data_IF_552424502523
#
_entry.id   IF_552424502523
#
_cell.length_a   1.000
_cell.length_b   1.000
_cell.length_c   1.000
_cell.angle_alpha   90.00
_cell.angle_beta   90.00
_cell.angle_gamma   90.00
#
_symmetry.space_group_name_H-M   'P 1'
#
loop_
_entity.id
_entity.type
_entity.pdbx_description
1 polymer ?
#
# COMPACT_ATOMS: atom_id res chain seq x y z
N UNK A 1 1.86 -6.93 -26.66
CA UNK A 1 2.98 -5.86 -26.52
C UNK A 1 2.83 -4.54 -25.97
N UNK A 2 2.13 -3.77 -27.58
CA UNK A 2 2.37 -2.67 -27.14
C UNK A 2 1.77 -1.78 -25.78
N UNK A 3 0.67 -2.02 -25.14
CA UNK A 3 -0.09 -2.05 -24.12
C UNK A 3 1.20 -2.05 -23.07
N UNK A 4 1.74 -2.86 -23.09
CA UNK A 4 2.84 -3.34 -21.57
C UNK A 4 3.86 -2.05 -22.20
N UNK A 5 4.51 -1.59 -23.19
CA UNK A 5 4.96 -0.75 -23.05
C UNK A 5 4.45 1.51 -22.99
N UNK A 6 3.21 0.71 -23.29
CA UNK A 6 2.65 2.45 -23.24
C UNK A 6 2.26 2.12 -21.60
N UNK A 7 2.34 1.44 -21.05
CA UNK A 7 1.52 1.68 -19.19
C UNK A 7 2.58 0.54 -18.27
N UNK A 8 3.03 0.24 -18.58
CA UNK A 8 3.27 -0.61 -17.47
C UNK A 8 5.47 -0.59 -17.24
N UNK A 9 5.62 -0.32 -18.75
CA UNK A 9 7.11 -0.13 -18.54
C UNK A 9 7.69 0.81 -18.72
N UNK A 10 6.56 2.14 -18.81
CA UNK A 10 7.04 3.03 -18.42
C UNK A 10 7.91 3.61 -17.25
N UNK A 11 7.39 3.44 -15.95
CA UNK A 11 7.98 3.89 -15.26
C UNK A 11 9.20 3.28 -14.83
N UNK A 12 9.48 1.95 -15.83
CA UNK A 12 10.71 1.24 -15.47
C UNK A 12 11.87 2.09 -15.95
N UNK A 13 11.18 2.11 -17.47
CA UNK A 13 12.28 2.85 -18.37
C UNK A 13 12.56 3.98 -17.61
N UNK A 14 11.51 5.41 -17.48
CA UNK A 14 12.12 6.72 -16.59
C UNK A 14 13.01 6.00 -15.64
N UNK A 15 13.02 5.21 -14.71
CA UNK A 15 13.47 4.66 -13.45
C UNK A 15 15.34 4.31 -13.67
N UNK A 16 15.17 3.48 -14.82
CA UNK A 16 16.17 2.93 -15.45
C UNK A 16 17.38 4.11 -16.22
N UNK A 17 16.81 5.17 -16.93
CA UNK A 17 17.18 6.40 -17.47
C UNK A 17 17.74 7.55 -16.32
N UNK A 18 16.96 7.07 -15.07
CA UNK A 18 17.17 7.94 -13.74
C UNK A 18 18.04 7.03 -12.71
N UNK A 19 18.59 5.78 -13.81
CA UNK A 19 20.15 5.28 -12.82
C UNK A 19 19.66 4.20 -11.62
N UNK A 20 18.26 4.00 -11.50
CA UNK A 20 18.37 2.77 -10.78
C UNK A 20 19.09 1.79 -11.12
N UNK A 21 19.62 1.29 -9.79
CA UNK A 21 20.80 0.00 -9.43
C UNK A 21 20.30 -1.17 -9.19
N UNK A 22 18.79 -1.40 -9.13
CA UNK A 22 18.32 -2.57 -8.92
C UNK A 22 16.75 -2.84 -9.10
N UNK A 23 16.34 -3.72 -10.17
CA UNK A 23 14.56 -3.80 -10.38
C UNK A 23 14.96 -5.22 -9.80
N UNK A 24 13.24 -5.61 -9.34
CA UNK A 24 12.81 -6.71 -8.87
C UNK A 24 11.75 -7.37 -10.12
N UNK A 25 11.92 -8.93 -10.05
CA UNK A 25 10.66 -9.43 -10.72
C UNK A 25 9.52 -9.83 -10.12
N UNK A 26 8.52 -9.93 -10.43
CA UNK A 26 7.39 -10.34 -9.93
C UNK A 26 7.12 -11.96 -10.25
N UNK A 27 6.74 -12.71 -9.47
CA UNK A 27 6.07 -13.40 -10.16
C UNK A 27 4.51 -14.01 -11.02
N UNK A 28 4.57 -12.92 -12.16
CA UNK A 28 3.49 -12.56 -13.18
C UNK A 28 3.55 -13.47 -13.95
N UNK A 29 3.26 -14.34 -14.84
CA UNK A 29 3.00 -14.78 -16.66
C UNK A 29 2.65 -13.57 -17.63
N UNK A 30 3.75 -13.07 -18.53
CA UNK A 30 3.35 -12.70 -19.64
C UNK A 30 2.78 -13.47 -20.92
N UNK A 31 1.81 -14.46 -21.22
CA UNK A 31 1.96 -15.23 -22.67
C UNK A 31 2.20 -14.22 -23.70
N UNK A 32 1.56 -13.23 -23.90
CA UNK A 32 1.62 -12.44 -25.19
C UNK A 32 3.76 -12.02 -25.08
N UNK A 33 4.41 -12.08 -24.35
CA UNK A 33 5.72 -11.60 -24.66
C UNK A 33 6.28 -13.54 -24.52
N UNK A 34 6.42 -14.31 -23.27
CA UNK A 34 6.31 -15.57 -23.05
C UNK A 34 5.61 -16.64 -23.17
N UNK A 35 5.48 -16.96 -24.23
CA UNK A 35 4.12 -18.16 -24.46
C UNK A 35 4.28 -19.32 -23.99
N UNK A 36 5.47 -19.92 -22.84
CA UNK A 36 5.71 -20.55 -22.29
C UNK A 36 4.89 -20.74 -20.91
N UNK A 37 4.18 -19.50 -20.67
CA UNK A 37 3.31 -19.05 -19.72
C UNK A 37 4.01 -18.83 -18.42
N UNK A 38 5.74 -19.30 -18.24
CA UNK A 38 6.23 -18.90 -16.94
C UNK A 38 6.04 -17.39 -16.78
N UNK A 39 5.86 -17.47 -15.58
CA UNK A 39 6.19 -16.18 -14.51
C UNK A 39 7.52 -15.47 -15.33
N UNK A 40 7.38 -14.26 -15.25
CA UNK A 40 8.80 -12.88 -15.49
C UNK A 40 9.99 -13.47 -15.09
N UNK A 41 9.98 -13.86 -13.55
CA UNK A 41 10.74 -14.57 -13.09
C UNK A 41 11.78 -15.44 -13.57
N UNK A 42 11.07 -16.50 -14.14
CA UNK A 42 11.58 -17.32 -15.10
C UNK A 42 11.56 -17.60 -16.74
N UNK A 43 11.62 -15.91 -17.30
CA UNK A 43 11.14 -15.97 -18.03
C UNK A 43 12.59 -15.50 -19.07
N UNK A 44 13.50 -15.75 -19.67
CA UNK A 44 14.74 -15.38 -20.50
C UNK A 44 14.06 -14.15 -21.09
N UNK A 45 13.08 -14.27 -22.01
CA UNK A 45 12.64 -13.27 -22.45
C UNK A 45 11.94 -11.79 -21.69
N UNK A 46 11.67 -12.21 -20.94
CA UNK A 46 11.42 -10.97 -19.82
C UNK A 46 12.44 -10.25 -19.09
N UNK A 47 13.40 -11.22 -18.59
CA UNK A 47 14.53 -10.87 -17.46
C UNK A 47 15.73 -10.32 -18.48
N UNK A 48 16.36 -11.55 -19.86
CA UNK A 48 17.83 -11.20 -20.49
C UNK A 48 16.68 -10.29 -21.98
N UNK A 49 16.05 -10.92 -22.50
CA UNK A 49 15.32 -10.23 -23.77
C UNK A 49 14.86 -8.95 -23.47
N UNK A 50 14.15 -8.68 -22.71
CA UNK A 50 13.04 -7.35 -22.05
C UNK A 50 14.08 -6.58 -21.44
N UNK A 51 14.26 -6.67 -20.63
CA UNK A 51 14.43 -5.73 -19.31
C UNK A 51 16.19 -6.09 -19.28
N UNK A 52 17.03 -6.72 -19.75
CA UNK A 52 18.63 -6.52 -19.92
C UNK A 52 18.86 -5.55 -21.23
N UNK A 53 18.67 -6.44 -22.60
CA UNK A 53 18.83 -5.97 -23.32
C UNK A 53 18.11 -4.96 -24.37
N UNK A 54 16.85 -4.90 -24.42
CA UNK A 54 16.01 -4.10 -24.66
C UNK A 54 15.62 -2.46 -23.51
N UNK A 55 15.56 -2.80 -22.49
CA UNK A 55 15.64 -1.63 -21.60
C UNK A 55 16.85 -1.37 -20.98
N UNK A 56 17.99 -1.73 -21.38
CA UNK A 56 19.34 -1.80 -21.19
C UNK A 56 19.62 -1.45 -19.89
N UNK A 57 19.18 -2.80 -19.22
CA UNK A 57 19.29 -2.33 -17.25
C UNK A 57 20.83 -3.14 -17.15
N UNK A 58 21.81 -2.43 -16.68
CA UNK A 58 22.89 -3.34 -16.05
C UNK A 58 23.00 -3.60 -14.67
N UNK A 59 22.14 -3.02 -13.79
CA UNK A 59 21.96 -2.88 -12.23
C UNK A 59 21.63 -4.46 -11.66
N UNK A 60 21.24 -4.96 -10.62
CA UNK A 60 21.44 -5.83 -9.95
C UNK A 60 19.09 -6.21 -10.43
N UNK A 61 19.13 -7.48 -10.63
CA UNK A 61 18.17 -8.60 -11.63
C UNK A 61 18.05 -9.35 -10.09
N UNK A 62 17.04 -8.88 -9.03
CA UNK A 62 16.40 -9.82 -7.78
C UNK A 62 14.82 -10.07 -8.13
N UNK A 63 14.20 -11.28 -7.54
CA UNK A 63 13.34 -11.95 -7.70
C UNK A 63 12.44 -11.02 -6.41
N UNK A 64 11.29 -11.65 -6.67
CA UNK A 64 10.40 -11.47 -5.78
C UNK A 64 10.55 -12.74 -5.02
N UNK A 65 10.07 -12.42 -3.89
CA UNK A 65 9.98 -13.58 -2.40
C UNK A 65 9.61 -14.98 -2.83
N UNK A 66 11.17 -16.43 -3.34
CA UNK A 66 11.11 -17.75 -3.65
C UNK A 66 9.96 -18.51 -3.05
N UNK A 67 9.71 -17.93 -1.52
CA UNK A 67 8.29 -18.93 -0.89
C UNK A 67 6.88 -18.28 -1.51
N UNK A 68 6.96 -17.76 -2.60
CA UNK A 68 5.37 -17.24 -2.84
C UNK A 68 4.58 -18.35 -3.77
N UNK A 69 3.48 -18.85 -3.46
CA UNK A 69 2.33 -19.70 -4.46
C UNK A 69 3.12 -19.78 -5.77
N UNK A 70 2.95 -18.34 -6.34
CA UNK A 70 3.41 -18.33 -8.00
C UNK A 70 4.49 -18.68 -8.45
N UNK A 71 5.27 -19.34 -7.66
CA UNK A 71 6.78 -20.53 -7.69
C UNK A 71 6.49 -21.36 -7.12
N UNK A 72 6.22 -21.55 -5.76
CA UNK A 72 6.21 -22.78 -5.16
C UNK A 72 5.57 -23.75 -5.34
N UNK A 73 4.28 -23.64 -5.80
CA UNK A 73 3.26 -24.44 -5.82
C UNK A 73 3.32 -24.91 -7.39
N UNK A 74 4.46 -24.88 -8.17
CA UNK A 74 4.46 -24.90 -9.42
C UNK A 74 5.93 -25.33 -9.84
N UNK A 75 6.70 -24.98 -9.55
CA UNK A 75 8.13 -25.80 -9.51
C UNK A 75 9.01 -26.48 -8.02
N UNK A 76 9.60 -27.26 -8.45
CA UNK A 76 10.77 -27.05 -7.46
C UNK A 76 11.51 -25.96 -7.12
N UNK A 77 11.28 -25.51 -5.78
CA UNK A 77 12.52 -24.15 -5.54
C UNK A 77 14.00 -24.33 -5.95
N UNK A 78 14.57 -25.15 -6.00
CA UNK A 78 15.85 -25.76 -6.33
C UNK A 78 15.75 -25.25 -8.02
N UNK A 79 15.44 -26.25 -8.80
CA UNK A 79 15.28 -26.04 -9.93
C UNK A 79 14.38 -24.63 -10.62
N UNK A 80 14.03 -24.29 -9.98
CA UNK A 80 13.21 -22.61 -10.44
C UNK A 80 14.59 -21.67 -10.08
N UNK A 81 15.42 -22.28 -9.51
CA UNK A 81 16.64 -21.23 -8.77
C UNK A 81 17.36 -21.16 -10.02
N UNK A 82 17.26 -22.60 -10.27
CA UNK A 82 18.43 -22.45 -11.97
C UNK A 82 18.06 -22.12 -13.06
N UNK A 83 16.38 -21.88 -13.05
CA UNK A 83 15.51 -21.64 -14.61
C UNK A 83 16.00 -19.76 -14.38
N UNK A 84 15.69 -19.19 -12.95
CA UNK A 84 15.98 -17.93 -12.84
C UNK A 84 17.60 -17.51 -13.00
N UNK A 85 18.46 -18.02 -12.67
CA UNK A 85 20.12 -17.60 -12.51
C UNK A 85 20.18 -17.91 -14.13
N UNK A 86 19.70 -18.95 -15.42
CA UNK A 86 19.32 -18.51 -16.69
C UNK A 86 18.80 -17.52 -17.50
N UNK A 87 17.72 -17.29 -17.11
CA UNK A 87 16.58 -16.50 -17.04
C UNK A 87 17.78 -14.94 -17.20
N UNK A 88 18.79 -14.53 -16.51
CA UNK A 88 19.59 -13.63 -16.18
C UNK A 88 19.56 -12.86 -14.93
N UNK A 89 18.34 -13.57 -14.19
CA UNK A 89 18.61 -13.36 -12.51
C UNK A 89 19.96 -13.27 -11.55
N UNK A 90 20.01 -11.97 -10.90
CA UNK A 90 21.45 -12.00 -10.13
C UNK A 90 21.19 -12.21 -8.87
N UNK A 91 19.84 -12.20 -8.31
CA UNK A 91 20.05 -12.73 -6.79
C UNK A 91 18.14 -13.34 -6.15
N UNK A 92 18.39 -14.31 -5.75
CA UNK A 92 17.08 -14.87 -5.46
C UNK A 92 17.08 -14.39 -3.97
N UNK A 93 15.39 -14.03 -3.89
CA UNK A 93 15.02 -13.32 -2.24
C UNK A 93 14.46 -14.88 -1.63
N UNK A 94 14.79 -15.12 -0.46
CA UNK A 94 14.23 -15.93 0.14
C UNK A 94 13.56 -17.29 -0.42
N UNK A 95 14.69 -17.87 -0.43
CA UNK A 95 14.39 -19.08 -1.29
C UNK A 95 14.06 -20.03 -0.13
N UNK A 96 12.90 -21.26 -0.59
CA UNK A 96 12.26 -22.02 0.37
C UNK A 96 13.75 -23.04 1.40
N UNK A 97 14.08 -23.47 0.74
CA UNK A 97 15.44 -24.48 1.28
C UNK A 97 16.96 -23.84 0.48
N UNK A 98 17.12 -22.94 1.66
CA UNK A 98 18.63 -22.33 1.37
C UNK A 98 19.66 -23.12 1.23
N UNK A 99 20.25 -23.84 1.93
CA UNK A 99 20.85 -24.82 1.74
C UNK A 99 21.11 -25.58 0.65
N UNK A 100 19.93 -26.89 -0.02
CA UNK A 100 19.42 -27.31 -0.78
C UNK A 100 19.58 -26.57 -2.11
N UNK A 101 19.24 -25.39 -2.12
CA UNK A 101 19.06 -24.25 -3.68
C UNK A 101 20.55 -23.79 -3.80
N UNK A 102 21.38 -23.72 -2.75
CA UNK A 102 22.51 -23.91 -2.86
C UNK A 102 23.50 -24.95 -3.98
N UNK A 103 23.22 -26.22 -2.84
CA UNK A 103 24.03 -27.46 -3.26
C UNK A 103 23.58 -27.60 -4.98
N UNK A 104 22.82 -27.72 -5.39
CA UNK A 104 22.12 -27.51 -6.66
C UNK A 104 22.34 -26.90 -7.72
N UNK A 105 22.52 -25.27 -7.54
CA UNK A 105 23.53 -24.33 -8.46
C UNK A 105 24.70 -24.83 -8.54
N UNK A 106 25.35 -24.50 -7.58
CA UNK A 106 26.78 -25.88 -7.57
C UNK A 106 26.95 -26.63 -8.54
N UNK A 107 25.95 -27.78 -8.15
CA UNK A 107 25.64 -29.11 -8.93
C UNK A 107 25.62 -28.40 -10.46
N UNK A 108 24.85 -27.77 -11.01
CA UNK A 108 24.24 -27.21 -12.13
C UNK A 108 25.06 -26.14 -12.90
N UNK A 109 26.25 -25.66 -11.97
CA UNK A 109 27.76 -24.97 -12.65
C UNK A 109 27.99 -26.23 -12.89
N UNK A 110 28.90 -27.18 -12.02
CA UNK A 110 29.78 -27.98 -12.23
C UNK A 110 29.45 -29.22 -13.48
N UNK A 111 28.17 -29.21 -13.78
CA UNK A 111 27.65 -30.30 -14.63
C UNK A 111 27.58 -29.62 -16.26
N UNK A 112 27.54 -28.02 -16.05
CA UNK A 112 27.48 -27.12 -17.41
C UNK A 112 26.12 -26.56 -17.85
N UNK A 113 24.94 -27.31 -16.74
CA UNK A 113 23.59 -26.62 -16.89
C UNK A 113 23.49 -25.34 -16.79
N UNK A 114 23.93 -24.85 -15.82
CA UNK A 114 24.23 -23.52 -15.40
C UNK A 114 26.00 -22.79 -16.08
N UNK A 115 25.84 -21.91 -16.80
CA UNK A 115 27.57 -21.32 -17.32
C UNK A 115 28.02 -20.58 -16.55
N UNK A 116 29.10 -21.22 -15.64
CA UNK A 116 29.61 -20.06 -14.79
C UNK A 116 29.77 -18.88 -15.25
N UNK A 117 30.06 -18.27 -16.29
CA UNK A 117 30.07 -16.68 -16.84
C UNK A 117 28.93 -16.34 -16.15
N UNK A 118 27.38 -17.11 -16.03
CA UNK A 118 26.64 -16.45 -15.58
C UNK A 118 26.02 -16.06 -13.97
N UNK A 119 27.17 -17.23 -13.49
CA UNK A 119 27.12 -16.37 -12.25
C UNK A 119 28.32 -15.45 -12.07
N UNK A 120 29.61 -15.74 -12.26
CA UNK A 120 30.16 -14.47 -12.34
C UNK A 120 30.01 -13.23 -12.71
N UNK A 121 28.83 -12.95 -13.64
CA UNK A 121 28.43 -11.93 -13.65
C UNK A 121 27.61 -11.60 -13.03
N UNK A 122 26.74 -12.02 -12.54
CA UNK A 122 26.07 -12.05 -11.44
C UNK A 122 26.81 -11.43 -10.31
N UNK A 123 27.63 -12.24 -9.73
CA UNK A 123 28.63 -11.75 -8.86
C UNK A 123 29.23 -10.61 -8.85
N UNK A 124 29.72 -10.47 -10.09
CA UNK A 124 30.32 -8.98 -10.26
C UNK A 124 29.37 -7.41 -10.11
N UNK A 125 28.09 -8.02 -10.72
CA UNK A 125 27.15 -6.78 -10.51
C UNK A 125 26.82 -6.73 -8.98
N UNK A 126 26.47 -8.00 -7.97
CA UNK A 126 26.49 -7.70 -6.89
C UNK A 126 27.61 -6.86 -6.09
N UNK A 127 28.84 -7.39 -6.39
CA UNK A 127 30.13 -6.76 -5.50
C UNK A 127 30.44 -5.75 -6.45
N UNK A 128 30.34 -4.88 -7.42
CA UNK A 128 30.57 -3.47 -8.02
C UNK A 128 28.88 -2.68 -7.40
N UNK A 129 27.98 -2.93 -6.90
CA UNK A 129 27.26 -2.34 -5.85
C UNK A 129 27.74 -2.01 -4.68
N UNK A 130 27.92 -3.38 -3.78
CA UNK A 130 28.56 -3.54 -2.96
C UNK A 130 29.72 -2.17 -2.61
N UNK A 131 30.69 -2.04 -3.40
CA UNK A 131 31.84 -1.33 -3.87
C UNK A 131 31.37 0.02 -3.82
N UNK A 132 30.22 0.21 -4.16
CA UNK A 132 29.73 1.60 -5.12
C UNK A 132 29.11 2.37 -3.71
N UNK A 133 28.78 1.30 -2.90
CA UNK A 133 28.03 1.71 -1.22
C UNK A 133 28.99 1.53 -0.49
N UNK A 134 30.44 2.02 -0.71
CA UNK A 134 31.13 1.99 0.48
C UNK A 134 31.55 0.23 1.17
N UNK A 135 30.58 -0.80 0.93
CA UNK A 135 30.34 -2.10 2.61
C UNK A 135 31.40 -2.43 2.42
N UNK A 136 32.26 -2.29 1.44
CA UNK A 136 33.68 -3.25 2.07
C UNK A 136 34.96 -2.43 2.80
N UNK A 137 34.79 -1.14 2.93
CA UNK A 137 35.44 -0.61 3.43
C UNK A 137 34.72 0.18 5.00
N UNK A 138 33.29 0.08 5.04
CA UNK A 138 32.33 0.39 6.49
C UNK A 138 31.36 -0.39 6.32
N UNK A 139 32.11 -1.38 7.43
CA UNK A 139 31.20 -2.86 7.40
C UNK A 139 30.29 -2.74 8.48
N UNK A 140 30.51 -1.36 9.43
CA UNK A 140 29.62 -1.56 10.75
C UNK A 140 29.37 -0.29 10.20
N UNK A 141 28.40 -0.31 11.91
CA UNK A 141 27.84 0.88 12.23
C UNK A 141 27.77 1.24 13.63
N UNK A 142 27.68 2.45 14.01
CA UNK A 142 27.35 2.67 15.42
C UNK A 142 26.01 3.09 15.88
N UNK A 143 25.29 1.54 16.80
CA UNK A 143 24.67 1.21 17.09
C UNK A 143 23.55 2.31 17.86
N UNK A 144 24.38 2.96 18.65
CA UNK A 144 24.26 3.50 19.87
C UNK A 144 23.73 4.79 19.00
N UNK A 145 24.36 5.63 18.29
CA UNK A 145 23.93 6.56 16.82
C UNK A 145 22.05 6.32 16.54
N UNK A 146 21.99 5.22 16.79
CA UNK A 146 20.16 4.74 15.84
C UNK A 146 19.12 6.10 16.52
N UNK A 147 18.96 6.14 18.06
CA UNK A 147 18.26 6.44 18.26
C UNK A 147 18.09 8.61 18.22
N UNK A 148 19.44 8.76 17.48
CA UNK A 148 19.76 9.92 17.03
C UNK A 148 19.45 10.42 15.23
N UNK A 149 19.40 9.16 14.50
CA UNK A 149 19.71 9.17 13.29
C UNK A 149 17.78 8.61 12.51
N UNK A 150 16.97 8.35 13.92
CA UNK A 150 16.13 7.16 12.90
C UNK A 150 15.27 7.98 13.92
N UNK A 151 13.58 8.13 13.15
CA UNK A 151 12.43 8.94 13.87
C UNK A 151 12.70 10.28 14.15
N UNK A 152 13.41 11.11 13.97
CA UNK A 152 14.12 12.44 14.74
C UNK A 152 13.08 13.14 14.37
N UNK A 153 12.90 14.14 15.22
CA UNK A 153 11.67 15.47 15.48
C UNK A 153 11.24 16.33 13.54
N UNK A 154 12.84 16.17 12.98
CA UNK A 154 12.39 16.73 11.63
C UNK A 154 11.87 15.63 10.47
N UNK A 155 12.28 14.11 10.83
CA UNK A 155 12.08 13.19 10.18
C UNK A 155 10.09 13.00 9.82
N UNK A 156 9.81 13.16 11.68
CA UNK A 156 8.37 13.25 11.90
C UNK A 156 7.82 14.24 11.50
N UNK A 157 8.30 15.58 11.21
CA UNK A 157 7.68 16.78 10.80
C UNK A 157 7.34 16.95 9.41
N UNK A 158 8.47 15.90 8.62
CA UNK A 158 8.55 16.17 7.28
C UNK A 158 7.04 15.08 6.92
N UNK A 159 7.34 13.92 7.35
CA UNK A 159 5.86 12.85 7.39
C UNK A 159 4.74 13.43 7.48
N UNK A 160 4.51 14.36 8.24
CA UNK A 160 3.01 14.73 9.02
C UNK A 160 3.10 15.81 8.13
N UNK A 161 4.19 16.60 7.08
CA UNK A 161 3.62 17.57 6.32
C UNK A 161 3.29 16.95 4.70
N UNK A 162 3.56 15.94 4.43
CA UNK A 162 3.68 15.05 3.50
C UNK A 162 1.91 13.76 3.64
N UNK A 163 1.63 13.87 5.06
CA UNK A 163 0.52 13.22 5.20
C UNK A 163 -1.04 14.14 4.84
N UNK A 164 -0.29 15.29 5.31
CA UNK A 164 -1.49 16.32 5.74
C UNK A 164 -1.48 16.96 4.49
N UNK A 165 -0.70 17.00 3.33
CA UNK A 165 -0.84 17.67 1.84
C UNK A 165 -1.37 16.34 1.02
N UNK A 166 -1.31 14.76 1.27
CA UNK A 166 -1.50 13.79 0.71
C UNK A 166 -3.67 13.96 1.26
N UNK A 167 -3.88 13.98 1.59
CA UNK A 167 -5.58 14.19 2.38
C UNK A 167 -5.98 14.68 1.32
N UNK A 168 -7.28 14.38 0.87
CA UNK A 168 -7.38 14.77 -0.73
C UNK A 168 -9.57 14.83 -0.64
N UNK A 169 -10.28 15.61 -0.37
CA UNK A 169 -11.37 15.83 -0.28
C UNK A 169 -12.12 15.60 -1.60
N UNK A 170 -13.52 14.86 -1.53
CA UNK A 170 -13.94 14.58 -2.92
C UNK A 170 -15.74 15.54 -2.92
N UNK A 171 -15.71 15.39 -1.66
CA UNK A 171 -17.57 15.49 -1.67
C UNK A 171 -17.04 16.69 -0.17
N UNK A 172 -17.80 17.69 -0.19
CA UNK A 172 -18.65 18.76 0.64
C UNK A 172 -19.20 19.69 0.36
N UNK A 173 -20.18 19.08 0.98
CA UNK A 173 -22.12 20.08 1.29
C UNK A 173 -21.72 21.26 1.88
N UNK A 174 -20.76 21.84 2.56
CA UNK A 174 -20.14 23.13 3.48
C UNK A 174 -21.47 22.89 4.77
N UNK A 175 -21.88 22.19 5.11
CA UNK A 175 -22.71 21.73 6.30
C UNK A 175 -21.71 21.67 7.82
N UNK A 176 -21.02 20.86 7.54
CA UNK A 176 -20.26 20.63 8.90
C UNK A 176 -18.40 20.60 8.52
N UNK A 177 -18.13 20.60 7.62
CA UNK A 177 -16.39 21.36 7.99
C UNK A 177 -16.12 22.51 7.79
N UNK A 178 -14.96 22.87 8.21
CA UNK A 178 -14.45 22.42 9.30
C UNK A 178 -15.09 22.03 10.47
N UNK A 179 -15.22 21.26 11.26
CA UNK A 179 -15.79 20.93 12.44
C UNK A 179 -15.71 21.93 13.42
N UNK A 180 -16.48 22.31 14.04
CA UNK A 180 -16.80 23.15 15.22
C UNK A 180 -16.07 23.35 16.01
N UNK A 181 -14.80 24.37 16.15
CA UNK A 181 -14.13 24.37 17.64
C UNK A 181 -14.42 25.30 18.64
N UNK A 182 -15.94 25.53 18.54
CA UNK A 182 -16.29 27.11 19.61
C UNK A 182 -17.58 26.22 20.60
N UNK A 183 -17.86 24.75 19.54
CA UNK A 183 -18.43 24.06 20.60
C UNK A 183 -18.51 22.67 20.47
N UNK A 184 -18.68 21.36 21.38
CA UNK A 184 -18.62 20.21 21.13
C UNK A 184 -19.71 19.76 20.15
N UNK A 185 -19.24 18.54 19.69
CA UNK A 185 -20.30 17.67 18.91
C UNK A 185 -19.82 16.48 19.86
N UNK A 186 -21.34 15.69 19.27
CA UNK A 186 -21.37 14.24 19.80
C UNK A 186 -21.00 13.39 18.26
N UNK A 187 -19.80 13.15 18.27
CA UNK A 187 -19.57 11.92 17.02
C UNK A 187 -19.83 10.92 17.19
N UNK A 188 -20.51 9.80 16.31
CA UNK A 188 -20.73 8.68 16.20
C UNK A 188 -19.76 8.03 14.81
N UNK A 189 -18.81 7.02 15.41
CA UNK A 189 -17.93 6.34 14.15
C UNK A 189 -18.27 5.21 14.14
N UNK A 190 -18.31 4.58 12.39
CA UNK A 190 -18.66 3.27 12.54
C UNK A 190 -17.23 3.03 11.83
N UNK A 191 -16.17 1.54 12.31
CA UNK A 191 -14.72 1.97 11.82
C UNK A 191 -15.23 0.60 11.09
N UNK A 192 -15.24 0.24 9.73
CA UNK A 192 -14.91 -0.42 8.80
C UNK A 192 -13.41 -1.03 8.40
N UNK A 193 -13.01 -2.21 9.01
CA UNK A 193 -11.74 -2.53 9.08
C UNK A 193 -11.48 -4.05 8.33
N UNK A 194 -10.38 -4.35 7.85
CA UNK A 194 -10.04 -5.55 7.44
C UNK A 194 -8.44 -6.25 8.09
N UNK A 195 -8.27 -5.53 9.05
CA UNK A 195 -6.72 -5.40 9.75
C UNK A 195 -7.38 -6.14 11.03
N UNK A 196 -6.33 -6.78 11.74
CA UNK A 196 -6.53 -7.76 12.86
C UNK A 196 -5.89 -6.81 14.37
N UNK A 197 -5.22 -5.85 13.56
CA UNK A 197 -4.48 -4.59 14.66
C UNK A 197 -5.84 -4.58 15.87
N UNK A 198 -7.27 -4.03 15.31
CA UNK A 198 -8.20 -3.30 15.89
C UNK A 198 -8.00 -2.20 17.01
N UNK A 199 -7.00 -1.44 16.29
CA UNK A 199 -6.79 -0.01 16.78
C UNK A 199 -6.83 0.80 15.53
N UNK A 200 -7.75 1.07 14.59
CA UNK A 200 -7.95 1.31 13.68
C UNK A 200 -8.72 2.41 14.26
N UNK A 201 -8.59 3.85 13.72
CA UNK A 201 -9.47 5.45 13.99
C UNK A 201 -9.02 5.45 15.59
N UNK A 202 -8.44 5.16 16.02
CA UNK A 202 -7.54 5.41 17.58
C UNK A 202 -7.17 7.10 17.37
N UNK A 203 -6.21 7.12 17.02
CA UNK A 203 -5.95 8.52 16.80
C UNK A 203 -6.18 9.09 16.31
N UNK A 204 -6.88 9.24 15.41
CA UNK A 204 -8.10 9.72 14.80
C UNK A 204 -9.20 10.40 15.79
N UNK A 205 -9.91 9.99 16.64
CA UNK A 205 -10.59 9.98 17.57
C UNK A 205 -10.13 10.80 18.93
N UNK A 206 -9.07 10.56 18.74
CA UNK A 206 -7.74 10.61 19.95
C UNK A 206 -7.82 12.61 19.85
N UNK A 207 -7.67 13.21 18.27
CA UNK A 207 -7.72 14.34 17.96
C UNK A 207 -9.02 15.04 18.15
N UNK A 208 -9.81 14.32 17.42
CA UNK A 208 -10.99 15.02 17.70
C UNK A 208 -11.53 15.22 19.18
N UNK A 209 -11.55 13.90 20.62
CA UNK A 209 -11.37 14.15 21.79
C UNK A 209 -10.39 15.36 22.24
N UNK A 210 -9.16 15.70 22.13
CA UNK A 210 -8.15 16.76 22.53
C UNK A 210 -8.88 18.41 21.85
N UNK A 211 -9.70 18.28 21.12
CA UNK A 211 -10.82 19.27 20.92
C UNK A 211 -12.17 19.69 21.62
N UNK A 212 -12.48 18.72 22.51
CA UNK A 212 -13.55 18.37 23.41
C UNK A 212 -14.78 17.60 22.71
N UNK A 213 -15.05 17.52 21.52
CA UNK A 213 -15.82 16.57 20.58
C UNK A 213 -16.10 15.11 21.36
N UNK A 214 -17.30 15.15 21.78
CA UNK A 214 -17.76 13.21 22.26
C UNK A 214 -17.85 12.29 21.53
N UNK A 215 -16.68 11.81 21.22
CA UNK A 215 -16.43 10.40 20.23
C UNK A 215 -16.46 9.47 20.63
N UNK A 216 -17.67 8.25 19.96
CA UNK A 216 -18.34 7.08 20.13
C UNK A 216 -17.73 6.66 18.80
N UNK A 217 -17.08 5.59 19.05
CA UNK A 217 -16.41 4.51 17.97
C UNK A 217 -16.91 3.37 18.08
N UNK A 218 -17.58 2.65 17.18
CA UNK A 218 -17.94 1.14 17.01
C UNK A 218 -17.45 -0.03 15.59
N UNK A 219 -16.50 -0.84 15.73
CA UNK A 219 -16.11 -1.96 14.77
C UNK A 219 -17.88 -2.40 14.27
N UNK A 220 -17.57 -2.17 13.20
CA UNK A 220 -18.64 -2.72 12.10
C UNK A 220 -18.34 -3.78 11.63
N UNK A 221 -18.11 -4.97 12.52
CA UNK A 221 -17.57 -6.31 11.90
C UNK A 221 -18.85 -6.99 11.86
N UNK A 222 -18.69 -8.25 10.91
CA UNK A 222 -19.14 -9.57 10.93
C UNK A 222 -19.24 -10.09 12.38
N UNK A 223 -18.56 -10.04 13.06
CA UNK A 223 -18.28 -10.78 14.55
C UNK A 223 -18.69 -9.23 15.67
N UNK A 224 -19.24 -8.45 15.09
CA UNK A 224 -20.67 -7.45 16.10
C UNK A 224 -21.76 -8.66 16.58
N UNK A 225 -21.67 -7.83 18.37
CA UNK A 225 -22.81 -8.63 18.70
C UNK A 225 -23.84 -7.54 18.56
N UNK A 226 -25.60 -8.29 18.23
CA UNK A 226 -26.63 -7.84 17.64
C UNK A 226 -26.31 -6.29 18.87
N UNK A 227 -26.52 -6.73 20.39
CA UNK A 227 -26.27 -5.59 21.60
C UNK A 227 -25.88 -4.75 20.99
N UNK A 228 -25.00 -4.50 21.10
CA UNK A 228 -23.72 -3.64 20.44
C UNK A 228 -24.20 -3.11 19.32
N UNK A 229 -24.63 -4.10 18.16
CA UNK A 229 -25.02 -3.03 17.08
C UNK A 229 -26.55 -2.35 17.38
N UNK A 230 -27.33 -2.50 18.11
CA UNK A 230 -28.52 -2.29 18.50
C UNK A 230 -28.29 -0.92 19.52
N UNK A 231 -26.89 -0.85 20.49
CA UNK A 231 -26.72 0.36 20.47
C UNK A 231 -25.76 1.32 20.01
N UNK A 232 -25.11 1.17 19.43
CA UNK A 232 -24.27 2.03 17.86
C UNK A 232 -25.56 3.00 16.91
N UNK A 233 -26.30 1.88 16.42
CA UNK A 233 -27.68 2.58 15.82
C UNK A 233 -28.71 3.61 16.66
N UNK A 234 -28.53 3.39 17.83
CA UNK A 234 -29.19 3.90 18.80
C UNK A 234 -28.29 5.39 19.18
N UNK A 235 -27.34 5.08 19.28
CA UNK A 235 -26.16 6.78 19.78
C UNK A 235 -26.40 7.13 17.83
N UNK A 236 -26.10 6.56 16.58
CA UNK A 236 -26.31 7.30 15.79
C UNK A 236 -27.46 8.26 15.50
N UNK A 237 -28.72 7.95 15.71
CA UNK A 237 -29.76 8.73 15.58
C UNK A 237 -29.29 9.87 16.55
N UNK A 238 -28.98 9.71 17.36
CA UNK A 238 -28.62 10.86 18.75
C UNK A 238 -27.54 11.69 18.22
N UNK A 239 -26.58 11.47 17.69
CA UNK A 239 -25.26 11.70 17.49
C UNK A 239 -25.53 13.61 16.44
N UNK A 240 -24.49 14.68 16.63
CA UNK A 240 -24.60 15.68 15.61
C UNK A 240 -24.09 14.78 14.24
N UNK A 241 -23.05 14.45 14.62
CA UNK A 241 -22.60 13.70 12.82
C UNK A 241 -22.28 12.38 13.19
N UNK A 242 -22.52 11.87 12.12
CA UNK A 242 -21.73 10.27 12.16
C UNK A 242 -20.64 9.98 10.97
N UNK A 243 -19.85 9.41 11.10
CA UNK A 243 -18.65 9.17 10.85
C UNK A 243 -18.22 7.95 9.88
N UNK A 244 -17.73 7.39 9.24
CA UNK A 244 -17.42 6.21 8.45
C UNK A 244 -15.95 6.18 8.16
N UNK A 245 -15.50 5.20 8.92
CA UNK A 245 -13.90 4.85 8.83
C UNK A 245 -13.44 3.73 7.61
N UNK A 246 -12.99 3.89 6.82
CA UNK A 246 -12.86 2.63 5.83
C UNK A 246 -11.51 2.11 5.91
N UNK A 247 -11.42 1.41 6.79
CA UNK A 247 -9.76 0.63 6.83
C UNK A 247 -9.55 -0.41 6.27
N UNK A 248 -9.71 0.03 4.68
CA UNK A 248 -10.04 -1.46 3.40
C UNK A 248 -9.03 -1.08 2.98
N UNK A 249 -8.03 -2.05 2.76
CA UNK A 249 -6.91 -2.39 1.78
C UNK A 249 -6.74 -3.52 0.85
N UNK A 250 -6.32 -2.90 -0.14
CA UNK A 250 -6.30 -4.41 -0.89
C UNK A 250 -4.82 -5.20 -0.12
N UNK A 251 -5.05 -6.45 0.20
CA UNK A 251 -4.06 -7.31 0.74
C UNK A 251 -4.04 -8.63 -0.21
N UNK A 252 -2.72 -9.15 -0.25
CA UNK A 252 -2.85 -10.77 -0.44
C UNK A 252 -3.85 -11.94 -0.20
N UNK A 253 -4.46 -12.57 -0.86
CA UNK A 253 -5.65 -13.55 -0.36
C UNK A 253 -6.54 -13.24 0.31
N UNK A 254 -6.78 -11.90 0.69
CA UNK A 254 -7.82 -11.34 0.85
C UNK A 254 -8.70 -11.22 -0.28
N UNK A 255 -10.02 -11.74 -0.38
CA UNK A 255 -11.09 -11.71 -1.79
C UNK A 255 -11.42 -10.22 -2.10
N UNK A 256 -13.01 -10.11 -2.67
CA UNK A 256 -13.83 -8.74 -2.92
C UNK A 256 -14.14 -7.91 -1.78
N UNK A 257 -13.04 -6.45 -1.48
CA UNK A 257 -13.90 -5.80 -0.80
C UNK A 257 -15.12 -5.49 -0.49
N UNK A 258 -15.70 -5.43 0.79
CA UNK A 258 -17.44 -5.54 0.56
C UNK A 258 -17.49 -4.91 2.13
N UNK A 259 -17.94 -3.90 2.12
CA UNK A 259 -18.59 -3.81 3.19
C UNK A 259 -19.78 -4.37 4.26
N UNK A 260 -19.59 -4.93 5.51
CA UNK A 260 -20.44 -6.06 6.29
C UNK A 260 -21.79 -5.40 6.32
N UNK A 261 -23.10 -6.25 6.85
CA UNK A 261 -23.98 -5.84 6.57
C UNK A 261 -24.02 -4.95 7.93
N UNK A 262 -23.70 -4.86 8.79
CA UNK A 262 -23.63 -4.50 10.09
C UNK A 262 -23.36 -2.90 9.28
N UNK A 263 -22.20 -2.42 8.88
CA UNK A 263 -21.94 -0.83 8.30
C UNK A 263 -23.33 -0.58 7.30
N UNK A 264 -23.48 -1.29 6.40
CA UNK A 264 -25.05 -1.32 5.65
C UNK A 264 -25.97 -0.49 6.33
N UNK A 265 -26.08 -1.35 7.62
CA UNK A 265 -27.30 -1.16 8.63
C UNK A 265 -27.17 0.45 9.35
N UNK A 266 -25.56 0.60 9.74
CA UNK A 266 -25.47 1.77 10.35
C UNK A 266 -25.60 2.69 9.38
N UNK A 267 -25.34 3.42 7.98
CA UNK A 267 -25.64 3.91 7.16
C UNK A 267 -26.91 4.26 6.59
N UNK A 268 -27.48 2.82 6.81
CA UNK A 268 -29.13 3.58 6.84
C UNK A 268 -29.62 3.90 7.72
N UNK A 269 -29.43 3.64 9.15
CA UNK A 269 -29.69 4.24 10.35
C UNK A 269 -29.51 5.79 10.38
N UNK A 270 -28.47 6.36 10.24
CA UNK A 270 -27.85 7.51 10.21
C UNK A 270 -28.53 8.27 8.97
N UNK A 271 -28.61 8.07 7.50
CA UNK A 271 -29.68 8.38 6.55
C UNK A 271 -30.65 8.90 6.78
N UNK A 272 -31.83 8.22 7.27
CA UNK A 272 -33.06 7.87 7.71
C UNK A 272 -33.24 9.38 9.24
N UNK A 273 -31.84 9.31 9.80
CA UNK A 273 -32.13 10.22 11.15
C UNK A 273 -31.21 11.54 10.71
N UNK A 274 -31.35 11.78 8.89
CA UNK A 274 -30.81 13.42 8.77
C UNK A 274 -29.76 13.46 8.98
N UNK A 275 -28.72 13.14 9.25
CA UNK A 275 -27.34 13.54 9.84
C UNK A 275 -26.66 13.13 9.19
N UNK A 276 -25.64 14.95 9.13
CA UNK A 276 -24.03 14.75 8.50
C UNK A 276 -23.47 14.06 8.50
N UNK A 277 -23.11 13.14 7.03
CA UNK A 277 -22.45 12.06 7.12
C UNK A 277 -20.82 12.35 6.70
N UNK A 278 -19.67 11.99 7.26
CA UNK A 278 -18.30 11.87 6.99
C UNK A 278 -17.61 10.61 6.52
N UNK A 279 -17.20 10.46 5.68
CA UNK A 279 -17.01 9.16 5.10
C UNK A 279 -15.12 9.20 4.95
N UNK A 280 -14.41 8.57 5.43
CA UNK A 280 -13.17 9.05 5.18
C UNK A 280 -12.75 7.03 5.06
N UNK A 281 -11.76 7.29 3.47
CA UNK A 281 -10.93 6.52 3.28
C UNK A 281 -9.65 6.23 3.79
N UNK A 282 -8.93 5.44 4.52
CA UNK A 282 -7.78 5.20 5.11
C UNK A 282 -7.18 4.07 4.32
N UNK A 283 -7.65 3.64 3.36
CA UNK A 283 -7.11 2.65 2.31
C UNK A 283 -7.49 2.97 0.97
N UNK A 284 -8.29 1.99 0.31
CA UNK A 284 -8.40 2.02 -1.03
C UNK A 284 -9.61 3.23 -1.26
N UNK A 285 -9.02 3.90 -2.20
CA UNK A 285 -10.27 5.13 -2.37
C UNK A 285 -11.26 4.70 -3.13
N UNK A 286 -11.35 3.16 -4.00
CA UNK A 286 -12.63 2.95 -4.44
C UNK A 286 -13.48 2.40 -3.47
N UNK A 287 -13.93 2.20 -2.46
CA UNK A 287 -14.87 2.22 -1.87
C UNK A 287 -15.99 3.44 -2.01
N UNK A 288 -15.74 4.33 -2.11
CA UNK A 288 -16.56 5.46 -2.43
C UNK A 288 -17.36 5.36 -3.83
N UNK A 289 -16.95 4.19 -4.17
CA UNK A 289 -17.94 3.46 -5.43
C UNK A 289 -19.04 3.27 -5.19
N UNK A 290 -19.37 2.20 -3.99
CA UNK A 290 -20.51 1.96 -3.28
C UNK A 290 -20.88 2.64 -2.19
N UNK A 291 -20.50 3.54 -1.79
CA UNK A 291 -21.26 4.33 -0.52
C UNK A 291 -22.16 5.58 -1.47
N UNK A 292 -23.36 5.66 -0.92
CA UNK A 292 -23.97 6.88 -1.89
C UNK A 292 -23.64 8.28 -1.48
N UNK A 293 -24.15 9.38 -1.83
CA UNK A 293 -23.30 10.93 -1.58
C UNK A 293 -23.45 11.07 -0.26
N UNK A 294 -22.37 11.51 0.09
CA UNK A 294 -21.76 11.77 1.59
C UNK A 294 -22.20 13.44 1.91
N UNK A 295 -22.06 14.18 3.17
CA UNK A 295 -21.86 15.21 3.31
C UNK A 295 -20.13 15.69 3.46
N UNK A 296 -19.61 15.06 3.33
CA UNK A 296 -17.66 15.04 3.19
C UNK A 296 -17.42 13.68 2.94
N UNK A 297 -16.71 13.80 2.08
CA UNK A 297 -15.92 12.39 1.49
C UNK A 297 -14.53 12.64 1.69
N UNK A 298 -13.75 12.36 1.82
CA UNK A 298 -11.81 12.27 2.37
C UNK A 298 -11.18 11.06 2.00
N UNK A 299 -9.98 11.25 1.11
CA UNK A 299 -8.96 10.27 1.08
C UNK A 299 -7.76 10.16 1.93
N UNK A 300 -7.51 9.77 2.75
CA UNK A 300 -6.20 9.25 3.92
C UNK A 300 -5.25 8.08 3.47
N UNK A 301 -5.90 7.66 2.57
CA UNK A 301 -5.08 6.59 1.50
C UNK A 301 -4.44 5.56 2.48
N UNK A 302 -4.54 5.79 3.61
CA UNK A 302 -3.47 4.72 4.53
C UNK A 302 -3.86 4.57 6.38
N UNK A 303 -4.28 3.77 7.00
CA UNK A 303 -4.94 3.50 8.21
C UNK A 303 -4.11 3.97 9.19
N UNK A 304 -2.40 4.24 9.14
CA UNK A 304 -1.60 4.41 10.37
C UNK A 304 -1.90 5.61 11.13
N UNK A 305 -1.28 5.70 12.37
CA UNK A 305 -1.42 7.01 13.25
C UNK A 305 -1.50 8.26 12.35
N UNK A 306 -0.15 7.95 11.64
CA UNK A 306 0.31 9.60 11.06
C UNK A 306 -0.85 10.09 9.79
N UNK A 307 -1.50 9.16 9.47
CA UNK A 307 -2.28 9.53 8.16
C UNK A 307 -4.02 9.73 8.97
N UNK A 308 -4.43 9.09 9.96
CA UNK A 308 -5.72 9.27 10.81
C UNK A 308 -5.23 10.64 11.58
N UNK A 309 -4.30 11.20 12.38
CA UNK A 309 -4.11 12.55 12.68
C UNK A 309 -4.20 13.63 11.84
N UNK A 310 -3.49 13.37 10.34
CA UNK A 310 -3.32 13.98 9.30
C UNK A 310 -5.32 14.48 8.75
N UNK A 311 -5.76 13.44 8.54
CA UNK A 311 -7.22 13.09 8.85
C UNK A 311 -8.18 14.03 9.46
N UNK A 312 -7.70 14.02 10.47
CA UNK A 312 -8.19 14.85 12.12
C UNK A 312 -8.36 16.61 11.75
N UNK A 313 -6.50 16.70 11.63
CA UNK A 313 -6.66 18.06 11.27
C UNK A 313 -7.21 18.60 10.21
N UNK A 314 -7.31 18.10 9.09
CA UNK A 314 -7.75 18.17 7.71
C UNK A 314 -9.50 18.80 8.75
N UNK A 315 -9.96 17.51 9.02
CA UNK A 315 -11.87 18.05 9.46
C UNK A 315 -11.48 19.11 10.51
N UNK A 316 -10.73 19.21 11.51
CA UNK A 316 -11.08 20.46 12.69
C UNK A 316 -10.19 21.77 11.72
N UNK A 317 -9.77 21.86 10.79
CA UNK A 317 -9.33 22.89 9.75
C UNK A 317 -7.88 23.53 10.14
N UNK A 318 -7.43 22.47 11.07
CA UNK A 318 -5.53 22.95 11.17
C UNK A 318 -4.84 23.16 10.41
N UNK A 319 -5.27 22.27 8.78
CA UNK A 319 -4.66 22.18 7.92
C UNK A 319 -5.27 22.50 6.73
N UNK A 320 -4.87 22.98 5.96
CA UNK A 320 -5.40 23.05 4.67
C UNK A 320 -5.19 21.52 3.60
N UNK A 321 -6.52 21.27 3.16
CA UNK A 321 -6.75 20.10 1.91
C UNK A 321 -6.43 20.31 0.75
N UNK A 322 -5.14 20.14 -0.04
CA UNK A 322 -5.02 20.26 -1.31
C UNK A 322 -4.82 18.94 -1.89
N UNK A 323 -4.77 17.80 -1.62
CA UNK A 323 -4.53 16.77 -2.03
C UNK A 323 -5.54 16.52 -3.60
N UNK A 324 -4.76 15.63 -4.15
CA UNK A 324 -5.97 15.32 -5.47
C UNK A 324 -5.68 13.89 -5.83
N UNK A 325 -6.90 13.11 -5.93
CA UNK A 325 -7.13 12.07 -6.77
C UNK A 325 -5.73 11.45 -7.46
N UNK A 326 -5.21 10.16 -6.86
CA UNK A 326 -4.24 9.87 -8.15
C UNK A 326 -4.95 8.88 -9.20
N UNK A 327 -5.75 8.37 -8.69
CA UNK A 327 -6.84 7.36 -9.20
C UNK A 327 -8.17 7.92 -9.99
N UNK A 328 -8.87 7.33 -11.09
CA UNK A 328 -10.53 7.39 -11.41
C UNK A 328 -11.09 6.39 -10.70
N UNK A 329 -12.14 7.11 -9.41
CA UNK A 329 -12.76 6.13 -9.03
C UNK A 329 -14.62 6.12 -10.27
N UNK A 330 -14.10 5.01 -10.53
CA UNK A 330 -15.27 4.70 -12.15
C UNK A 330 -17.02 5.51 -11.38
N UNK A 331 -17.56 5.82 -12.02
CA UNK A 331 -18.92 6.37 -12.61
C UNK A 331 -18.80 7.62 -10.95
N UNK A 332 -17.99 8.06 -10.35
CA UNK A 332 -17.90 9.06 -9.38
C UNK A 332 -17.11 10.27 -9.52
N UNK A 333 -15.57 9.72 -9.20
CA UNK A 333 -14.81 11.23 -9.60
C UNK A 333 -13.65 10.20 -10.37
N UNK A 334 -13.34 11.40 -11.39
CA UNK A 334 -12.02 11.96 -12.26
C UNK A 334 -10.70 11.69 -11.39
N UNK A 335 -9.35 10.90 -12.29
CA UNK A 335 -8.12 11.35 -12.09
C UNK A 335 -7.94 13.15 -11.76
N UNK A 336 -7.34 13.18 -10.75
CA UNK A 336 -7.04 14.74 -10.62
C UNK A 336 -8.45 15.37 -9.82
N UNK A 337 -9.45 14.94 -9.30
CA UNK A 337 -9.87 15.44 -8.79
C UNK A 337 -10.09 15.59 -7.36
N UNK A 338 -10.54 16.94 -6.97
CA UNK A 338 -10.25 17.16 -5.43
C UNK A 338 -10.40 18.41 -5.08
N UNK A 339 -11.48 18.32 -4.12
CA UNK A 339 -11.78 20.24 -3.57
C UNK A 339 -10.72 20.85 -2.11
N UNK A 340 -10.96 22.10 -2.71
CA UNK A 340 -9.40 22.81 -1.69
C UNK A 340 -10.38 23.09 -0.83
N UNK A 341 -9.67 23.36 0.25
CA UNK A 341 -10.20 23.93 1.53
C UNK A 341 -9.24 24.63 2.15
N UNK A 342 -9.32 25.88 2.61
CA UNK A 342 -8.23 26.83 3.49
C UNK A 342 -8.44 26.30 4.67
#
# INVERSE_FOLDING_TARGET
>A
AERLHAVELLPFKAAIKAGARAVMTAHIAFPQFDASGRPATLSRKVVSELLRQELAFDGIVATDAFTMQGIADHFDPAEAAIIAAQAGVDALLIPVDTPRTHRRLVQAVRSGELPLQAVETAARRLLTMKAGLGLHELRTVDINRIADLINTPAAQQFAQNVASAAITLLEDDGAILPLPNDRPLKIVAGIISNSAAGNEGEHLAEQLTARTHDVASYLLSAGMSEALLAQALVQCREADVVMFELHLTVGAWKGALRLPPQALQFLQAAREAHKPLIAISFGDPYMFEYLPPMSVSLCAYGGGRLMERAAALALLGDTAIQGKLPVTIPGRFAFGHGLQRA
#
